data_IF_408114940528
#
_entry.id   IF_408114940528
#
_cell.length_a   1.000
_cell.length_b   1.000
_cell.length_c   1.000
_cell.angle_alpha   90.00
_cell.angle_beta   90.00
_cell.angle_gamma   90.00
#
_symmetry.space_group_name_H-M   'P 1'
#
loop_
_entity.id
_entity.type
_entity.pdbx_description
1 polymer ?
#
# COMPACT_ATOMS: atom_id res chain seq x y z
N UNK A 1 6.33 1.77 -0.96
CA UNK A 1 7.59 0.72 -0.46
C UNK A 1 7.33 0.94 1.05
N UNK A 2 7.18 2.73 2.02
CA UNK A 2 7.49 2.63 3.10
C UNK A 2 6.65 1.34 3.61
N UNK A 3 5.44 1.40 3.46
CA UNK A 3 4.49 0.69 4.05
C UNK A 3 4.09 -0.71 4.20
N UNK A 4 5.03 -1.01 3.37
CA UNK A 4 5.46 -2.49 2.94
C UNK A 4 6.59 -3.26 4.28
N UNK A 5 7.36 -2.69 3.97
CA UNK A 5 8.48 -2.65 5.44
C UNK A 5 8.44 -2.48 6.40
N UNK A 6 7.14 -1.75 7.04
CA UNK A 6 6.42 -1.50 8.15
C UNK A 6 5.44 -2.39 8.43
N UNK A 7 4.57 -2.79 7.58
CA UNK A 7 3.63 -4.33 7.66
C UNK A 7 4.88 -5.18 8.03
N UNK A 8 5.82 -5.42 6.81
CA UNK A 8 7.03 -6.88 7.55
C UNK A 8 7.38 -6.41 8.68
N UNK A 9 7.96 -5.44 9.79
CA UNK A 9 8.41 -4.92 10.74
C UNK A 9 7.48 -5.54 11.60
N UNK A 10 6.65 -5.15 11.34
CA UNK A 10 4.92 -5.62 12.39
C UNK A 10 4.51 -7.12 12.78
N UNK A 11 4.81 -7.54 11.72
CA UNK A 11 4.04 -8.99 11.39
C UNK A 11 5.02 -10.33 11.15
N UNK A 12 6.43 -10.06 10.74
CA UNK A 12 7.20 -11.08 10.37
C UNK A 12 7.35 -11.94 11.75
N UNK A 13 7.28 -11.34 12.98
CA UNK A 13 8.00 -11.42 14.41
C UNK A 13 7.44 -10.98 15.76
N UNK A 14 6.07 -11.74 15.98
CA UNK A 14 5.70 -12.92 15.49
C UNK A 14 5.20 -13.22 13.94
N UNK A 15 4.89 -14.06 13.56
CA UNK A 15 4.89 -13.99 12.18
C UNK A 15 2.80 -13.96 11.98
N UNK A 16 2.54 -13.55 11.08
CA UNK A 16 0.76 -13.02 10.89
C UNK A 16 0.48 -13.37 9.75
N UNK A 17 -0.28 -14.38 9.20
CA UNK A 17 -0.26 -14.81 8.08
C UNK A 17 -0.69 -13.67 7.25
N UNK A 18 -1.97 -12.92 7.83
CA UNK A 18 -3.13 -12.15 7.42
C UNK A 18 -2.73 -10.94 6.92
N UNK A 19 -2.18 -10.15 8.20
CA UNK A 19 -1.63 -8.87 7.68
C UNK A 19 -0.22 -9.40 6.61
N UNK A 20 0.58 -10.42 6.43
CA UNK A 20 1.63 -10.50 5.87
C UNK A 20 1.12 -10.46 4.37
N UNK A 21 0.03 -11.08 3.96
CA UNK A 21 -0.30 -10.92 2.74
C UNK A 21 -0.63 -9.63 2.08
N UNK A 22 -0.65 -8.36 2.57
CA UNK A 22 -0.73 -7.51 2.07
C UNK A 22 1.23 -6.72 1.53
N UNK A 23 1.65 -7.40 2.03
CA UNK A 23 3.26 -7.04 1.64
C UNK A 23 3.79 -7.45 0.10
N UNK A 24 3.36 -8.59 -0.45
CA UNK A 24 3.63 -8.73 -1.44
C UNK A 24 2.70 -8.08 -2.28
N UNK A 25 1.18 -7.93 -2.30
CA UNK A 25 0.25 -7.06 -2.73
C UNK A 25 0.80 -5.88 -2.97
N UNK A 26 1.33 -4.84 -2.60
CA UNK A 26 1.87 -4.11 -2.29
C UNK A 26 3.68 -4.06 -3.05
N UNK A 27 4.03 -4.42 -2.88
CA UNK A 27 5.14 -4.72 -4.02
C UNK A 27 4.66 -5.35 -5.06
N UNK A 28 3.66 -5.56 -5.61
CA UNK A 28 3.22 -5.99 -7.14
C UNK A 28 2.44 -5.18 -7.58
N UNK A 29 1.82 -3.90 -6.64
CA UNK A 29 1.26 -2.94 -7.17
C UNK A 29 2.36 -1.46 -7.33
N UNK A 30 3.60 -1.94 -7.02
CA UNK A 30 4.86 -0.86 -7.28
C UNK A 30 5.24 -1.39 -8.50
N UNK A 31 5.42 -2.79 -8.58
CA UNK A 31 6.07 -3.08 -10.03
C UNK A 31 4.89 -3.01 -10.95
N UNK A 32 3.85 -2.68 -11.09
CA UNK A 32 2.61 -2.04 -11.76
C UNK A 32 3.01 -0.74 -12.42
N UNK A 33 3.33 0.14 -11.28
CA UNK A 33 4.05 1.98 -11.28
C UNK A 33 5.11 1.49 -12.02
N UNK A 34 6.24 0.89 -11.87
CA UNK A 34 7.33 1.07 -12.78
C UNK A 34 7.23 0.32 -14.14
N UNK A 35 6.12 -0.53 -14.54
CA UNK A 35 5.76 -0.90 -15.89
C UNK A 35 4.82 -0.31 -16.36
N UNK A 36 4.88 1.30 -16.21
CA UNK A 36 3.97 2.05 -16.70
C UNK A 36 2.20 2.62 -16.36
N UNK A 37 2.09 1.33 -15.70
CA UNK A 37 0.67 1.52 -15.21
C UNK A 37 0.50 2.13 -14.13
N UNK A 38 0.68 3.18 -13.92
CA UNK A 38 0.74 4.07 -13.00
C UNK A 38 -0.93 3.95 -12.40
N UNK A 39 -1.80 4.42 -13.06
CA UNK A 39 -3.05 4.74 -12.60
C UNK A 39 -3.84 3.51 -11.63
N UNK A 40 -3.36 2.03 -12.64
CA UNK A 40 -3.80 0.82 -12.29
C UNK A 40 -2.94 0.39 -11.06
N UNK A 41 -1.80 0.53 -10.69
CA UNK A 41 -0.53 0.64 -10.10
C UNK A 41 -0.88 1.39 -8.47
N UNK A 42 -1.53 2.97 -8.82
CA UNK A 42 -2.66 3.30 -7.84
C UNK A 42 -3.54 3.04 -7.03
N UNK A 43 -4.56 2.45 -7.68
CA UNK A 43 -5.29 1.95 -7.49
C UNK A 43 -5.19 0.99 -6.69
N UNK A 44 -4.93 0.30 -7.16
CA UNK A 44 -4.08 -1.00 -6.48
C UNK A 44 -3.99 -0.86 -4.78
N UNK A 45 -2.43 0.12 -5.03
CA UNK A 45 -2.06 1.04 -3.74
C UNK A 45 -3.21 1.01 -2.75
N UNK A 46 -4.15 1.67 -3.12
CA UNK A 46 -5.09 2.29 -2.63
C UNK A 46 -5.93 1.24 -1.59
N UNK A 47 -6.35 0.57 -2.84
CA UNK A 47 -6.94 -0.73 -2.21
C UNK A 47 -6.92 -1.33 -1.38
N UNK A 48 -5.59 -1.87 -1.42
CA UNK A 48 -4.75 -2.54 -0.40
C UNK A 48 -3.94 -2.18 1.12
N UNK A 49 -3.86 -0.68 0.91
CA UNK A 49 -3.74 0.10 2.00
C UNK A 49 -4.72 0.64 2.52
N UNK A 50 -5.68 0.40 2.13
CA UNK A 50 -7.40 0.83 2.82
C UNK A 50 -7.61 -0.12 3.25
N UNK A 51 -7.59 -1.37 3.06
CA UNK A 51 -8.12 -2.35 3.36
C UNK A 51 -7.11 -2.93 4.85
N UNK A 52 -5.86 -2.74 4.84
CA UNK A 52 -5.11 -2.98 5.74
C UNK A 52 -5.16 -2.07 7.06
N UNK A 53 -5.43 -0.79 6.71
CA UNK A 53 -6.39 0.35 7.78
C UNK A 53 -7.33 -0.01 8.14
N UNK A 54 -8.76 -0.33 7.68
CA UNK A 54 -10.38 -0.83 8.19
C UNK A 54 -9.45 -1.66 8.87
N UNK A 55 -8.86 -2.71 8.28
CA UNK A 55 -8.37 -4.33 9.46
C UNK A 55 -7.73 -3.65 10.94
N UNK A 56 -6.37 -3.11 10.94
CA UNK A 56 -6.22 -2.69 11.68
C UNK A 56 -6.44 -1.71 12.53
N UNK A 57 -7.82 -0.94 12.27
CA UNK A 57 -8.85 -0.29 12.83
C UNK A 57 -9.79 -0.95 13.80
N UNK A 58 -10.07 -2.19 12.87
CA UNK A 58 -11.52 -3.00 13.08
C UNK A 58 -10.74 -3.72 14.90
N UNK A 59 -9.13 -4.40 14.71
CA UNK A 59 -8.04 -5.09 16.14
C UNK A 59 -9.10 -4.34 17.44
N UNK A 60 -9.60 -4.65 17.86
CA UNK A 60 -10.21 -3.93 19.16
C UNK A 60 -9.53 -4.04 19.69
N UNK A 61 -8.85 -3.56 20.66
CA UNK A 61 -7.85 -2.93 21.84
C UNK A 61 -8.49 -4.48 22.77
N UNK A 62 -7.74 -5.84 22.70
CA UNK A 62 -8.31 -6.63 24.12
C UNK A 62 -7.61 -5.60 25.18
N UNK A 63 -7.93 -5.82 26.29
CA UNK A 63 -7.93 -5.33 27.57
C UNK A 63 -6.83 -5.03 28.09
N UNK A 64 -5.74 -5.71 27.13
CA UNK A 64 -4.25 -5.67 27.16
C UNK A 64 -3.26 -4.91 26.52
N UNK A 65 -4.35 -3.60 25.85
CA UNK A 65 -3.98 -2.66 25.16
C UNK A 65 -4.04 -1.18 26.12
N UNK A 66 -2.96 -0.96 26.82
CA UNK A 66 -3.01 -0.20 28.18
C UNK A 66 -2.30 1.14 27.33
N UNK A 67 -2.30 2.37 27.68
CA UNK A 67 -2.06 3.39 26.95
C UNK A 67 -0.60 3.17 27.32
N UNK A 68 0.41 2.75 28.23
CA UNK A 68 1.58 2.26 27.98
C UNK A 68 2.26 1.55 26.63
N UNK A 69 1.42 0.74 25.85
CA UNK A 69 1.58 -0.17 24.82
C UNK A 69 1.56 0.63 23.45
N UNK A 70 0.35 1.93 23.66
CA UNK A 70 0.36 2.63 22.70
C UNK A 70 1.38 3.58 22.18
N UNK A 71 1.90 3.91 23.47
CA UNK A 71 3.30 5.10 23.31
C UNK A 71 4.60 3.73 23.04
N UNK A 72 4.81 2.64 23.15
CA UNK A 72 5.61 1.97 22.76
C UNK A 72 5.97 1.95 21.31
N UNK A 73 7.39 1.57 21.13
CA UNK A 73 8.24 1.71 19.57
C UNK A 73 7.12 0.86 18.93
N UNK A 74 6.51 -0.18 18.94
CA UNK A 74 5.74 -0.93 17.98
C UNK A 74 4.06 -0.46 17.99
N UNK A 75 3.68 0.18 19.26
CA UNK A 75 2.86 1.34 19.15
C UNK A 75 2.16 2.43 17.80
N UNK A 76 3.76 2.90 17.87
CA UNK A 76 4.23 4.26 16.63
C UNK A 76 4.44 3.48 15.80
N UNK A 77 4.91 2.22 15.42
CA UNK A 77 5.53 1.87 14.04
C UNK A 77 4.00 1.35 13.53
N UNK A 78 2.73 0.99 14.39
CA UNK A 78 1.67 0.55 13.84
C UNK A 78 0.91 1.70 13.64
N UNK A 79 1.17 3.16 13.95
CA UNK A 79 0.27 4.18 14.06
C UNK A 79 1.05 5.18 12.42
N UNK A 80 2.26 4.55 12.46
CA UNK A 80 2.99 5.11 11.18
C UNK A 80 2.63 4.33 10.18
N UNK A 81 2.14 2.99 10.00
CA UNK A 81 1.95 1.99 9.18
C UNK A 81 0.22 2.46 9.18
N UNK A 82 -0.33 2.59 9.84
CA UNK A 82 -1.72 3.08 9.61
C UNK A 82 -2.38 4.93 9.08
N UNK A 83 -1.84 5.46 9.55
CA UNK A 83 -1.25 6.52 9.08
C UNK A 83 -1.00 6.55 7.43
N UNK A 84 0.51 6.44 7.27
CA UNK A 84 0.63 5.82 5.93
C UNK A 84 -0.43 5.19 5.10
N UNK A 85 -0.97 4.05 5.57
CA UNK A 85 -1.88 3.36 4.78
C UNK A 85 -3.38 4.28 4.63
N UNK A 86 -3.77 5.20 5.25
CA UNK A 86 -4.43 6.08 5.00
C UNK A 86 -3.99 7.04 3.62
N UNK A 87 -3.51 7.36 4.30
CA UNK A 87 -2.68 8.74 2.99
C UNK A 87 -2.26 7.75 2.02
N UNK A 88 -2.04 6.57 1.89
CA UNK A 88 -1.76 5.70 0.25
C UNK A 88 -3.39 5.70 -0.10
N UNK A 89 -4.13 5.49 0.35
CA UNK A 89 -5.96 5.27 0.09
C UNK A 89 -6.24 6.89 -0.38
N UNK A 90 -6.03 7.56 0.27
CA UNK A 90 -6.48 8.94 0.18
C UNK A 90 -5.73 9.13 -1.46
N UNK A 91 -4.65 9.29 -1.53
CA UNK A 91 -3.83 9.87 -2.60
C UNK A 91 -3.74 8.60 -3.90
N UNK A 92 -3.85 7.51 -3.63
CA UNK A 92 -3.56 6.74 -4.99
C UNK A 92 -5.71 6.74 -5.17
N UNK A 93 -6.43 6.59 -4.60
CA UNK A 93 -8.14 6.42 -4.79
C UNK A 93 -7.94 8.05 -5.79
N UNK A 94 -7.42 9.11 -4.98
CA UNK A 94 -7.23 10.52 -6.06
C UNK A 94 -6.93 10.24 -7.50
N UNK A 95 -5.91 9.41 -7.39
CA UNK A 95 -4.94 9.05 -8.38
C UNK A 95 -5.53 8.67 -10.10
N UNK A 96 -6.27 7.19 -9.21
CA UNK A 96 -7.34 6.13 -10.08
C UNK A 96 -8.44 7.01 -10.67
N UNK A 97 -9.32 8.12 -9.86
CA UNK A 97 -10.40 8.71 -10.16
C UNK A 97 -10.15 10.29 -10.87
N UNK A 98 -8.94 10.50 -10.94
CA UNK A 98 -8.79 11.67 -11.66
C UNK A 98 -8.01 11.39 -13.03
N UNK A 99 -6.91 9.85 -12.92
CA UNK A 99 -6.44 9.82 -14.23
C UNK A 99 -6.00 9.69 -15.26
N UNK A 100 -5.83 10.34 -16.21
CA UNK A 100 -6.28 10.15 -17.90
C UNK A 100 -5.40 9.28 -18.60
N UNK A 101 -6.03 7.96 -19.05
CA UNK A 101 -5.84 6.73 -18.96
C UNK A 101 -5.17 6.63 -20.32
N UNK A 102 -5.61 7.10 -21.10
CA UNK A 102 -5.17 7.95 -22.85
C UNK A 102 -3.21 8.28 -22.74
N UNK A 103 -3.25 9.68 -21.89
CA UNK A 103 -2.11 10.12 -21.99
C UNK A 103 -1.06 9.03 -21.29
N UNK A 104 -1.27 8.02 -20.12
CA UNK A 104 -0.60 6.85 -19.51
C UNK A 104 -0.07 6.02 -20.64
N UNK A 105 -1.04 5.22 -21.85
CA UNK A 105 -0.99 4.14 -22.61
C UNK A 105 0.01 5.05 -23.57
N UNK A 106 0.03 6.72 -24.32
CA UNK A 106 0.29 7.55 -24.96
C UNK A 106 2.07 6.94 -24.23
N UNK A 107 2.36 7.54 -23.22
CA UNK A 107 3.81 7.94 -22.44
C UNK A 107 4.24 5.99 -22.17
N UNK A 108 3.44 5.13 -22.23
CA UNK A 108 3.98 3.62 -21.65
C UNK A 108 4.35 3.08 -23.44
N UNK A 109 4.07 3.64 -25.07
CA UNK A 109 4.00 3.65 -25.94
C UNK A 109 5.45 4.29 -26.64
N UNK A 110 5.54 5.29 -25.88
CA UNK A 110 6.63 6.07 -26.23
C UNK A 110 8.07 5.98 -25.44
N UNK A 111 7.63 5.23 -24.15
CA UNK A 111 9.17 4.95 -23.32
C UNK A 111 9.30 3.28 -23.41
N UNK A 112 8.38 2.46 -24.19
CA UNK A 112 8.37 1.40 -24.45
C UNK A 112 9.32 0.57 -23.62
N UNK A 113 9.38 0.26 -22.21
CA UNK A 113 10.95 -0.15 -21.41
C UNK A 113 10.60 -1.65 -22.08
N UNK A 114 9.47 -2.12 -21.69
CA UNK A 114 9.53 -3.51 -21.91
C UNK A 114 9.21 -4.31 -23.54
N UNK A 115 9.75 -3.05 -24.57
CA UNK A 115 9.85 -3.84 -25.67
C UNK A 115 7.87 -4.60 -26.65
N UNK A 116 6.81 -3.91 -25.60
CA UNK A 116 5.89 -4.94 -26.05
C UNK A 116 5.15 -4.05 -27.31
N UNK A 117 5.37 -2.70 -27.80
CA UNK A 117 4.97 -2.11 -28.94
C UNK A 117 5.80 -2.21 -29.91
N UNK A 118 4.97 -1.89 -31.21
CA UNK A 118 6.46 -2.57 -32.23
C UNK A 118 5.90 -1.51 -33.29
N UNK A 119 5.09 -0.94 -32.94
CA UNK A 119 4.48 0.61 -33.85
C UNK A 119 5.65 1.42 -34.57
#
# INVERSE_FOLDING_TARGET
MTLTSLITALHLRPFQPLPMLFAPLLVFSSYLTLAGFKIDGAGMTAAWSGMYVLLAARRRPGTRMGMGRALSLRGFVRGSAMALGAANTVAGGYVYATGNRKLEEEERREVNRWGVYRD
#
